data_IF_366557562721
#
_entry.id   IF_366557562721
#
_cell.length_a   1.000
_cell.length_b   1.000
_cell.length_c   1.000
_cell.angle_alpha   90.00
_cell.angle_beta   90.00
_cell.angle_gamma   90.00
#
_symmetry.space_group_name_H-M   'P 1'
#
loop_
_entity.id
_entity.type
_entity.pdbx_description
1 polymer ?
#
# COMPACT_ATOMS: atom_id res chain seq x y z
N UNK A 1 25.02 14.14 -29.23
CA UNK A 1 24.27 14.50 -27.57
C UNK A 1 25.70 14.08 -26.74
N UNK A 2 25.41 14.61 -25.93
CA UNK A 2 26.30 14.73 -24.79
C UNK A 2 25.46 14.27 -23.32
N UNK A 3 26.01 13.54 -22.67
CA UNK A 3 25.64 12.99 -21.21
C UNK A 3 25.40 14.18 -20.26
N UNK A 4 24.30 14.25 -19.70
CA UNK A 4 24.34 15.07 -18.55
C UNK A 4 24.95 14.90 -17.61
N UNK A 5 25.81 16.26 -16.92
CA UNK A 5 26.60 16.00 -15.74
C UNK A 5 27.94 15.53 -16.12
N UNK A 6 28.47 15.56 -17.22
CA UNK A 6 29.30 14.67 -17.82
C UNK A 6 30.95 15.14 -17.67
N UNK A 7 30.96 16.55 -18.00
CA UNK A 7 31.70 17.37 -17.63
C UNK A 7 32.16 18.21 -17.04
N UNK A 8 33.86 17.95 -16.66
CA UNK A 8 34.28 17.82 -15.47
C UNK A 8 34.89 19.90 -15.03
N UNK A 9 34.98 20.11 -13.76
CA UNK A 9 35.50 21.39 -13.53
C UNK A 9 36.83 21.82 -14.13
N UNK A 10 36.50 22.70 -14.92
CA UNK A 10 37.77 23.30 -15.86
C UNK A 10 37.65 22.96 -17.33
N UNK A 11 36.89 22.71 -17.88
CA UNK A 11 36.78 21.72 -18.66
C UNK A 11 35.53 23.03 -19.93
N UNK A 12 36.07 23.20 -21.21
CA UNK A 12 35.25 23.97 -22.10
C UNK A 12 34.07 23.46 -22.35
N UNK A 13 32.81 24.39 -22.20
CA UNK A 13 31.61 24.21 -22.93
C UNK A 13 31.26 24.93 -23.73
N UNK A 14 30.40 24.57 -25.13
CA UNK A 14 30.05 25.21 -26.00
C UNK A 14 29.07 26.79 -25.55
N UNK A 15 28.02 26.60 -24.42
CA UNK A 15 27.16 27.65 -24.20
C UNK A 15 27.34 27.51 -22.80
N UNK A 16 27.51 28.26 -21.43
CA UNK A 16 26.95 28.82 -20.31
C UNK A 16 25.59 29.53 -20.31
N UNK A 17 24.10 29.06 -19.87
CA UNK A 17 23.27 30.28 -20.06
C UNK A 17 23.62 31.11 -19.49
N UNK A 18 22.85 32.64 -19.38
CA UNK A 18 22.99 33.62 -18.33
C UNK A 18 22.70 33.38 -17.06
N UNK A 19 21.86 32.41 -16.46
CA UNK A 19 21.72 31.72 -15.57
C UNK A 19 22.40 30.97 -14.12
N UNK A 20 23.85 30.61 -15.29
CA UNK A 20 24.57 29.87 -15.21
C UNK A 20 24.69 28.59 -14.84
N UNK A 21 23.57 28.24 -14.98
CA UNK A 21 23.51 26.88 -14.72
C UNK A 21 23.10 25.60 -16.10
N UNK A 22 24.17 24.76 -16.20
CA UNK A 22 24.17 23.45 -17.07
C UNK A 22 23.82 21.89 -16.78
N UNK A 23 23.19 21.66 -17.59
CA UNK A 23 23.35 20.31 -17.37
C UNK A 23 24.31 19.54 -17.72
N UNK A 24 25.58 19.97 -18.36
CA UNK A 24 26.77 19.61 -19.08
C UNK A 24 27.54 19.28 -17.62
N UNK A 25 27.46 20.30 -16.72
CA UNK A 25 28.52 20.60 -15.73
C UNK A 25 28.68 19.32 -14.49
N UNK A 26 29.22 18.59 -13.72
CA UNK A 26 29.56 17.77 -12.99
C UNK A 26 28.85 18.82 -11.53
N UNK A 27 28.92 20.01 -11.38
CA UNK A 27 28.32 20.80 -10.44
C UNK A 27 27.27 21.39 -10.99
N UNK A 28 26.76 21.16 -12.32
CA UNK A 28 25.85 22.19 -12.77
C UNK A 28 25.99 23.29 -13.11
N UNK A 29 27.17 24.42 -12.73
CA UNK A 29 27.72 25.08 -12.80
C UNK A 29 28.54 25.81 -13.96
N UNK A 30 28.16 27.03 -15.00
CA UNK A 30 29.81 27.48 -15.71
C UNK A 30 29.23 28.41 -15.48
N UNK A 31 30.45 29.11 -15.92
CA UNK A 31 31.39 30.17 -15.89
C UNK A 31 31.98 30.81 -17.24
N UNK A 32 32.12 32.22 -17.97
CA UNK A 32 33.03 32.33 -18.33
C UNK A 32 33.98 32.65 -18.29
N UNK A 33 35.42 32.19 -18.97
CA UNK A 33 37.15 32.41 -18.28
C UNK A 33 37.29 33.71 -18.83
N UNK A 34 38.84 34.13 -18.23
CA UNK A 34 39.43 34.71 -19.05
C UNK A 34 39.36 35.26 -20.27
N UNK A 35 39.03 34.19 -21.18
CA UNK A 35 39.40 34.37 -22.62
C UNK A 35 37.81 34.38 -23.23
N UNK A 36 36.83 35.10 -22.26
CA UNK A 36 35.01 34.75 -23.11
C UNK A 36 35.04 33.50 -23.46
N UNK A 37 35.62 31.85 -23.27
CA UNK A 37 34.96 30.91 -23.00
C UNK A 37 34.22 30.36 -21.88
N UNK A 38 32.74 29.57 -22.26
CA UNK A 38 32.39 28.92 -21.13
C UNK A 38 33.09 27.61 -20.68
N UNK A 39 33.02 27.68 -19.39
CA UNK A 39 33.93 26.52 -18.63
C UNK A 39 33.03 26.00 -17.53
N UNK A 40 32.74 24.81 -17.34
CA UNK A 40 32.74 24.26 -16.01
C UNK A 40 32.94 24.52 -14.44
N UNK A 41 32.73 24.94 -13.77
CA UNK A 41 33.22 25.64 -12.46
C UNK A 41 32.53 25.07 -11.10
N UNK A 42 33.13 25.21 -10.07
CA UNK A 42 32.26 24.73 -8.49
C UNK A 42 30.95 26.06 -8.41
N UNK A 43 29.88 25.77 -7.93
CA UNK A 43 29.33 26.64 -7.74
C UNK A 43 29.26 27.30 -6.42
N UNK A 44 28.70 28.37 -6.37
CA UNK A 44 29.21 29.30 -5.24
C UNK A 44 28.40 29.01 -4.03
N UNK A 45 28.70 28.88 -2.66
CA UNK A 45 28.37 28.95 -1.54
C UNK A 45 28.59 29.56 -0.53
N UNK A 46 27.79 29.61 0.68
CA UNK A 46 28.26 30.43 1.63
C UNK A 46 29.32 29.74 2.77
N UNK A 47 30.01 30.58 3.69
CA UNK A 47 31.14 29.90 4.67
C UNK A 47 30.34 28.91 5.71
N UNK A 48 29.48 29.34 5.94
CA UNK A 48 28.23 28.84 6.89
C UNK A 48 26.59 29.60 6.20
N UNK A 49 25.49 28.59 5.65
CA UNK A 49 24.20 29.39 5.47
C UNK A 49 23.63 29.17 6.60
N UNK A 50 23.80 28.68 7.44
CA UNK A 50 22.91 28.61 8.41
C UNK A 50 22.47 29.98 9.39
N UNK A 51 23.75 30.92 9.15
CA UNK A 51 23.37 31.96 10.04
C UNK A 51 22.79 33.02 9.68
N UNK A 52 22.18 33.67 10.63
CA UNK A 52 21.27 34.36 10.53
C UNK A 52 21.97 35.77 9.37
N UNK A 53 20.87 37.03 9.52
CA UNK A 53 21.64 38.05 8.49
C UNK A 53 20.42 39.27 9.09
N UNK A 54 21.07 39.94 9.09
CA UNK A 54 20.22 41.62 9.10
C UNK A 54 19.86 42.40 7.86
N UNK A 55 21.32 42.11 6.42
CA UNK A 55 20.96 43.05 5.20
C UNK A 55 22.02 41.98 4.72
N UNK A 56 21.72 42.57 3.08
CA UNK A 56 22.22 41.36 1.81
C UNK A 56 23.55 41.40 1.72
N UNK A 57 24.52 42.38 2.13
CA UNK A 57 25.77 42.53 2.30
C UNK A 57 26.46 41.42 3.45
N UNK A 58 25.56 40.75 4.05
CA UNK A 58 25.66 39.52 5.21
C UNK A 58 26.10 38.51 4.38
N UNK A 59 25.23 37.81 3.31
CA UNK A 59 24.96 37.00 2.62
C UNK A 59 25.94 36.93 1.34
N UNK A 60 27.14 37.11 2.01
CA UNK A 60 27.93 36.72 0.74
C UNK A 60 29.00 35.59 0.78
N UNK A 61 28.79 34.85 -0.48
CA UNK A 61 29.48 33.57 -1.52
C UNK A 61 31.10 33.37 -0.80
N UNK A 62 31.61 32.72 -0.70
CA UNK A 62 33.28 32.63 -0.53
C UNK A 62 33.71 33.03 -2.23
N UNK A 63 33.32 32.97 -2.88
CA UNK A 63 33.39 33.31 -4.31
C UNK A 63 33.56 34.87 -4.34
N UNK A 64 34.26 36.04 -3.92
CA UNK A 64 33.86 37.27 -4.01
C UNK A 64 32.90 37.88 -5.19
N UNK A 65 32.54 37.23 -6.39
CA UNK A 65 32.42 37.55 -7.67
C UNK A 65 30.67 36.65 -7.72
N UNK A 66 30.41 36.63 -7.34
CA UNK A 66 28.97 35.80 -7.33
C UNK A 66 27.58 36.66 -7.84
N UNK A 67 27.74 36.57 -9.47
CA UNK A 67 26.55 36.92 -10.35
C UNK A 67 25.45 37.08 -9.91
N UNK A 68 24.78 36.06 -9.01
CA UNK A 68 23.85 36.20 -8.51
C UNK A 68 23.80 36.15 -6.92
N UNK A 69 23.71 37.35 -5.78
CA UNK A 69 23.87 37.83 -4.94
C UNK A 69 22.92 36.74 -3.91
N UNK A 70 23.10 35.96 -3.20
CA UNK A 70 22.07 35.79 -2.05
C UNK A 70 21.45 37.00 -1.36
N UNK A 71 19.95 36.52 -0.63
CA UNK A 71 19.70 38.34 -0.59
C UNK A 71 19.35 37.36 1.16
N UNK A 72 19.43 38.14 2.20
CA UNK A 72 18.30 38.25 3.53
C UNK A 72 16.81 38.39 3.37
N UNK A 73 16.56 37.59 3.82
CA UNK A 73 15.28 37.29 3.77
C UNK A 73 14.37 37.05 5.46
N UNK A 74 13.18 37.72 5.62
CA UNK A 74 12.89 37.31 6.59
C UNK A 74 11.90 36.14 7.07
N UNK A 75 12.49 35.16 7.74
CA UNK A 75 11.65 33.65 8.34
C UNK A 75 10.29 34.09 9.00
N UNK A 76 9.52 32.65 8.87
CA UNK A 76 8.68 32.57 9.61
C UNK A 76 9.11 32.12 10.63
N UNK A 77 9.84 31.65 11.40
CA UNK A 77 10.78 31.70 13.02
C UNK A 77 11.02 33.56 13.44
N UNK A 78 10.80 34.09 12.45
CA UNK A 78 10.95 35.51 13.29
C UNK A 78 12.76 35.99 13.31
N UNK A 79 13.59 35.03 12.70
CA UNK A 79 14.48 35.64 12.18
C UNK A 79 14.86 35.97 10.69
N UNK A 80 16.20 36.44 10.32
CA UNK A 80 16.03 36.69 8.97
C UNK A 80 17.37 35.24 8.50
N UNK A 81 17.04 35.16 7.11
CA UNK A 81 18.61 34.65 6.82
C UNK A 81 18.87 34.21 5.59
N UNK A 82 19.76 34.20 4.95
CA UNK A 82 20.18 34.26 3.38
C UNK A 82 19.52 32.86 2.42
N UNK A 83 19.33 33.21 1.20
CA UNK A 83 18.66 32.37 0.43
C UNK A 83 20.39 31.67 -0.11
N UNK A 84 19.70 30.86 -0.19
CA UNK A 84 20.63 29.26 -0.82
C UNK A 84 21.63 29.64 -2.54
N UNK A 85 23.27 29.53 -2.30
CA UNK A 85 23.98 29.22 -3.53
C UNK A 85 23.78 28.14 -3.96
N UNK A 86 24.03 27.66 -4.80
CA UNK A 86 23.86 26.34 -5.69
C UNK A 86 24.60 25.72 -4.84
N UNK A 87 26.01 25.99 -5.03
CA UNK A 87 26.80 25.12 -3.68
C UNK A 87 26.39 24.54 -2.08
N UNK A 88 25.33 25.16 -1.65
CA UNK A 88 25.22 25.01 -0.20
C UNK A 88 24.75 23.79 0.01
N UNK A 89 24.86 23.51 1.04
CA UNK A 89 24.47 21.56 1.29
C UNK A 89 22.84 20.90 0.79
N UNK A 90 21.82 21.96 0.95
CA UNK A 90 20.57 21.18 0.65
C UNK A 90 20.70 21.31 -0.63
N UNK A 91 21.51 22.37 -1.40
CA UNK A 91 20.80 22.27 -2.59
C UNK A 91 22.17 21.67 -3.35
N UNK A 92 23.39 21.29 -2.73
CA UNK A 92 23.65 20.25 -3.38
C UNK A 92 23.43 18.97 -3.00
N UNK A 93 22.71 18.70 -2.16
CA UNK A 93 21.90 17.49 -1.74
C UNK A 93 20.86 17.27 -2.84
N UNK A 94 19.87 17.93 -3.17
CA UNK A 94 18.99 18.04 -3.92
C UNK A 94 19.63 18.00 -5.59
N UNK A 95 20.21 18.22 -5.85
CA UNK A 95 21.43 18.16 -6.70
C UNK A 95 21.95 16.83 -6.94
N UNK A 96 22.60 16.15 -6.54
CA UNK A 96 22.87 14.83 -5.90
C UNK A 96 22.29 13.49 -6.48
N UNK A 97 20.65 13.91 -5.70
CA UNK A 97 19.88 13.00 -5.72
C UNK A 97 18.96 13.10 -7.39
N UNK A 98 19.21 14.34 -7.73
CA UNK A 98 18.61 14.34 -9.27
C UNK A 98 19.49 14.12 -10.26
N UNK A 99 20.72 14.03 -9.92
CA UNK A 99 21.90 13.10 -11.19
C UNK A 99 21.73 11.75 -10.58
N UNK A 100 21.42 11.34 -9.31
CA UNK A 100 21.05 9.79 -9.68
C UNK A 100 19.41 9.08 -10.23
N UNK A 101 18.60 10.40 -10.19
CA UNK A 101 17.26 10.18 -11.31
C UNK A 101 17.90 10.15 -12.62
N UNK A 102 18.60 11.02 -12.86
CA UNK A 102 18.58 10.91 -14.34
C UNK A 102 19.65 10.02 -14.93
N UNK A 103 19.91 9.51 -14.00
CA UNK A 103 21.08 8.38 -14.31
C UNK A 103 20.35 6.84 -14.45
N UNK A 104 19.99 6.74 -13.32
CA UNK A 104 19.19 5.17 -13.02
C UNK A 104 17.49 5.39 -12.88
N UNK A 105 16.44 6.27 -13.38
CA UNK A 105 15.84 6.16 -12.98
C UNK A 105 14.75 6.77 -14.26
N UNK A 106 15.28 8.11 -14.74
CA UNK A 106 14.91 8.66 -16.16
C UNK A 106 14.31 8.28 -16.99
N UNK A 107 14.95 7.30 -17.41
CA UNK A 107 14.73 6.36 -18.88
C UNK A 107 13.21 5.82 -18.76
N UNK A 108 12.89 5.79 -17.39
CA UNK A 108 11.43 4.83 -17.43
C UNK A 108 10.49 5.90 -18.24
N UNK A 109 10.96 7.21 -18.17
CA UNK A 109 9.68 8.50 -18.49
C UNK A 109 9.49 8.56 -19.65
N UNK A 110 8.52 9.05 -20.44
CA UNK A 110 8.82 10.21 -21.67
C UNK A 110 9.78 11.23 -21.81
N UNK A 111 10.71 11.31 -22.94
CA UNK A 111 12.23 12.41 -22.72
C UNK A 111 11.44 13.19 -22.60
N UNK A 112 10.18 13.99 -22.88
CA UNK A 112 9.91 15.26 -22.99
C UNK A 112 9.01 15.91 -21.20
N UNK A 113 8.83 14.37 -20.53
CA UNK A 113 8.03 14.69 -19.32
C UNK A 113 8.93 14.11 -18.20
N UNK A 114 10.29 13.72 -18.14
CA UNK A 114 11.44 13.12 -17.30
C UNK A 114 11.36 13.70 -16.29
N UNK A 115 10.78 15.34 -16.28
CA UNK A 115 10.83 16.24 -14.99
C UNK A 115 9.96 16.22 -14.55
N UNK A 116 8.99 15.66 -14.85
CA UNK A 116 7.52 16.13 -13.68
C UNK A 116 7.55 15.03 -12.44
N UNK A 117 6.79 15.92 -11.62
CA UNK A 117 6.56 15.46 -10.49
C UNK A 117 5.73 14.24 -10.39
N UNK A 118 5.23 14.00 -11.14
CA UNK A 118 4.31 12.72 -11.37
C UNK A 118 5.16 11.49 -11.88
N UNK A 119 6.10 11.78 -12.87
CA UNK A 119 6.99 10.87 -13.47
C UNK A 119 8.54 10.42 -12.38
N UNK A 120 8.83 11.62 -11.85
CA UNK A 120 9.53 11.33 -10.91
C UNK A 120 9.17 10.45 -9.26
N UNK A 121 7.69 10.93 -9.14
CA UNK A 121 7.20 10.00 -8.18
C UNK A 121 7.16 8.02 -8.56
N UNK A 122 6.22 8.07 -9.54
CA UNK A 122 6.73 7.01 -10.25
C UNK A 122 7.50 5.87 -10.55
N UNK A 123 8.61 6.60 -10.38
CA UNK A 123 10.11 5.67 -11.06
C UNK A 123 11.05 6.14 -9.64
N UNK A 124 11.09 7.30 -8.78
CA UNK A 124 12.20 7.17 -8.08
C UNK A 124 11.92 7.16 -6.85
N UNK A 125 10.94 7.10 -6.61
CA UNK A 125 10.09 6.42 -4.93
C UNK A 125 10.80 7.20 -3.87
N UNK A 126 11.52 6.68 -2.96
CA UNK A 126 12.00 7.20 -1.74
C UNK A 126 13.22 8.80 -2.04
N UNK A 127 13.79 8.18 -3.15
CA UNK A 127 14.43 9.27 -3.72
C UNK A 127 13.81 10.30 -4.21
N UNK A 128 12.66 10.45 -4.70
CA UNK A 128 12.13 11.63 -5.41
C UNK A 128 11.41 12.37 -3.89
N UNK A 129 11.03 11.93 -2.30
CA UNK A 129 10.79 12.27 -1.53
C UNK A 129 11.76 12.82 -1.31
N UNK A 130 13.04 12.37 -0.85
CA UNK A 130 14.11 13.10 -0.73
C UNK A 130 14.88 14.22 -1.33
N UNK A 131 14.46 14.00 -2.54
CA UNK A 131 14.84 15.09 -3.61
C UNK A 131 14.00 16.63 -3.26
N UNK A 132 12.06 16.12 -3.09
CA UNK A 132 11.45 17.18 -3.23
C UNK A 132 11.48 17.48 -2.03
N UNK A 133 11.76 16.95 -0.59
CA UNK A 133 12.38 17.61 0.50
C UNK A 133 13.82 18.53 0.44
N UNK A 134 14.59 17.74 -0.05
CA UNK A 134 16.04 19.32 -0.18
C UNK A 134 15.82 20.44 -0.88
N UNK A 135 15.11 19.87 -2.33
CA UNK A 135 14.24 20.91 -3.03
C UNK A 135 13.25 22.11 -2.63
N UNK A 136 12.83 21.65 -1.76
CA UNK A 136 11.32 22.36 -0.94
C UNK A 136 12.49 22.92 -0.31
N UNK A 137 13.03 22.24 0.69
CA UNK A 137 13.60 23.26 2.13
C UNK A 137 14.83 23.79 1.31
N UNK A 138 15.53 24.11 0.08
CA UNK A 138 16.34 25.02 0.00
C UNK A 138 15.57 26.39 -0.71
N UNK A 139 14.87 26.15 -1.49
CA UNK A 139 13.83 26.82 -2.24
C UNK A 139 13.57 27.84 -1.12
N UNK A 140 12.83 27.36 0.23
CA UNK A 140 12.26 28.32 0.94
C UNK A 140 12.57 28.24 2.59
N UNK A 141 14.04 27.72 2.09
CA UNK A 141 15.07 28.23 3.57
C UNK A 141 14.76 29.31 4.40
N UNK A 142 14.84 30.37 4.28
CA UNK A 142 14.76 31.66 4.63
C UNK A 142 13.49 31.37 5.46
N UNK A 143 12.40 30.52 5.05
CA UNK A 143 10.96 30.51 5.79
C UNK A 143 10.99 29.55 6.21
N UNK A 144 11.63 28.52 6.70
CA UNK A 144 11.31 27.41 6.68
C UNK A 144 12.51 26.89 8.00
N UNK A 145 13.32 27.34 7.56
CA UNK A 145 14.63 27.40 9.07
C UNK A 145 14.53 27.50 10.57
N UNK A 146 14.24 26.99 11.45
CA UNK A 146 13.89 26.91 12.72
C UNK A 146 12.05 27.58 12.82
N UNK A 147 11.45 27.36 11.64
CA UNK A 147 10.47 27.92 11.74
C UNK A 147 9.26 26.98 13.23
N UNK A 148 8.23 27.63 13.63
CA UNK A 148 7.58 26.75 14.40
C UNK A 148 6.71 25.84 13.43
N UNK A 149 6.35 24.75 13.73
CA UNK A 149 5.47 23.34 12.64
C UNK A 149 3.98 24.22 12.28
N UNK A 150 3.31 24.66 13.22
CA UNK A 150 1.87 25.40 13.10
C UNK A 150 1.97 26.68 12.32
N UNK A 151 3.07 27.44 11.78
CA UNK A 151 3.87 28.09 10.81
C UNK A 151 3.68 28.06 9.35
N UNK A 152 4.62 26.88 9.89
CA UNK A 152 5.22 26.18 8.03
C UNK A 152 4.36 25.35 7.69
N UNK A 153 3.02 24.48 8.50
CA UNK A 153 2.05 24.05 8.09
C UNK A 153 0.96 24.89 7.20
N UNK A 154 0.80 26.55 7.41
CA UNK A 154 0.09 27.44 7.43
C UNK A 154 0.41 27.83 5.54
N UNK A 155 1.66 28.41 5.97
CA UNK A 155 2.64 29.79 4.87
C UNK A 155 3.42 28.35 4.04
N UNK A 156 3.77 27.07 4.43
CA UNK A 156 4.73 26.33 3.15
C UNK A 156 4.47 25.37 3.60
N UNK A 157 2.88 25.14 3.27
CA UNK A 157 2.44 23.39 3.31
C UNK A 157 3.27 22.79 2.33
N UNK A 158 3.47 23.20 1.34
CA UNK A 158 4.15 22.14 0.40
C UNK A 158 6.07 21.68 0.89
N UNK A 159 6.11 22.19 1.78
CA UNK A 159 7.19 21.97 2.52
C UNK A 159 7.18 21.50 3.87
N UNK A 160 6.07 21.07 4.44
CA UNK A 160 5.43 20.39 5.68
C UNK A 160 5.06 19.41 5.27
N UNK A 161 4.07 19.08 4.28
CA UNK A 161 4.19 17.35 3.40
C UNK A 161 5.55 16.79 2.96
N UNK A 162 6.38 17.71 2.13
CA UNK A 162 7.40 16.88 2.05
C UNK A 162 8.18 15.93 2.89
N UNK A 163 8.02 16.74 4.38
CA UNK A 163 8.86 16.91 4.95
C UNK A 163 8.14 15.84 6.01
N UNK A 164 6.79 15.83 6.38
CA UNK A 164 6.33 15.03 6.92
C UNK A 164 6.08 13.88 6.44
N UNK A 165 6.23 13.55 5.28
CA UNK A 165 5.84 11.77 4.03
C UNK A 165 6.86 10.80 4.53
N UNK A 166 7.58 10.76 6.13
CA UNK A 166 8.67 9.71 6.22
C UNK A 166 8.35 8.76 7.16
N UNK A 167 7.33 8.87 8.36
CA UNK A 167 6.83 7.87 9.23
C UNK A 167 5.99 7.12 9.25
N UNK A 168 5.64 6.01 9.57
CA UNK A 168 4.90 4.86 10.16
C UNK A 168 4.47 5.30 11.26
N UNK A 169 3.10 5.62 12.42
CA UNK A 169 3.40 5.80 13.80
C UNK A 169 3.92 4.78 14.62
N UNK A 170 4.72 5.39 15.79
CA UNK A 170 4.99 4.37 16.39
C UNK A 170 4.24 3.92 17.64
N UNK A 171 4.14 2.50 17.95
CA UNK A 171 3.18 1.87 18.63
C UNK A 171 3.74 2.00 19.88
N UNK A 172 3.06 1.82 21.10
CA UNK A 172 3.74 1.48 22.41
C UNK A 172 2.75 0.80 23.12
N UNK A 173 2.68 -0.13 24.30
CA UNK A 173 2.00 -0.38 25.31
C UNK A 173 1.49 0.68 26.36
N UNK A 174 0.75 1.08 26.90
CA UNK A 174 1.05 2.11 28.14
C UNK A 174 -0.69 1.84 28.84
N UNK A 175 -0.68 2.43 29.43
CA UNK A 175 -2.30 2.63 30.50
C UNK A 175 -3.03 4.23 30.13
N UNK A 176 -4.08 4.06 29.69
CA UNK A 176 -5.01 5.52 29.26
C UNK A 176 -6.45 5.53 30.08
N UNK A 177 -7.02 6.52 30.57
CA UNK A 177 -8.00 6.39 31.33
C UNK A 177 -8.52 6.64 29.91
N UNK A 178 -9.99 6.03 29.67
CA UNK A 178 -11.44 6.62 28.69
C UNK A 178 -12.26 5.57 28.73
N UNK A 179 -12.64 6.89 28.49
CA UNK A 179 -14.66 6.65 29.03
C UNK A 179 -15.47 6.12 27.30
N UNK A 180 -14.37 6.03 26.35
CA UNK A 180 -15.16 5.67 25.21
C UNK A 180 -15.09 4.55 24.63
N UNK A 181 -14.56 3.87 25.61
CA UNK A 181 -13.57 1.89 25.05
C UNK A 181 -12.60 2.45 24.15
N UNK A 182 -12.09 3.36 24.04
CA UNK A 182 -10.86 3.51 23.47
C UNK A 182 -9.77 2.77 23.38
N UNK A 183 -9.21 2.46 22.80
CA UNK A 183 -7.93 0.87 22.78
C UNK A 183 -6.39 0.74 22.30
N UNK A 184 -6.65 2.19 21.13
CA UNK A 184 -5.74 2.71 20.80
C UNK A 184 -5.99 4.14 20.55
N UNK A 185 -4.78 4.77 21.29
CA UNK A 185 -4.91 6.55 21.09
C UNK A 185 -4.02 6.77 20.54
N UNK A 186 -3.64 8.00 19.44
CA UNK A 186 -3.56 8.23 18.53
C UNK A 186 -2.70 9.67 19.26
N UNK A 187 -1.46 9.82 19.09
CA UNK A 187 -0.95 11.16 19.22
C UNK A 187 -0.58 11.77 18.26
N UNK A 188 -1.01 12.77 17.90
CA UNK A 188 -0.33 13.53 16.78
C UNK A 188 0.39 14.52 16.77
N UNK A 189 0.90 14.88 17.81
CA UNK A 189 2.16 15.57 17.74
C UNK A 189 3.77 14.84 17.81
N UNK A 190 3.40 13.38 18.50
CA UNK A 190 4.56 12.05 18.35
C UNK A 190 4.31 11.08 17.45
N UNK A 191 3.36 11.80 16.72
CA UNK A 191 3.07 10.61 15.60
C UNK A 191 2.85 9.14 16.15
N UNK A 192 2.77 8.52 17.11
CA UNK A 192 2.67 7.33 17.52
C UNK A 192 1.25 7.15 18.52
N UNK A 193 0.99 5.79 18.57
CA UNK A 193 0.01 5.51 19.48
C UNK A 193 0.41 4.31 20.73
N UNK A 194 -0.46 4.50 21.47
CA UNK A 194 -0.65 3.62 22.68
C UNK A 194 -1.98 3.13 23.05
N UNK A 195 -1.43 1.89 23.23
CA UNK A 195 -2.41 0.22 22.97
C UNK A 195 -2.31 0.04 24.76
N UNK A 196 -3.61 0.42 25.01
CA UNK A 196 -4.56 -0.05 26.05
C UNK A 196 -5.62 -0.94 25.95
N UNK A 197 -5.27 -2.23 26.32
CA UNK A 197 -6.60 -3.55 25.89
C UNK A 197 -7.14 -3.48 26.67
N UNK A 198 -6.94 -2.92 27.84
CA UNK A 198 -7.44 -3.17 29.65
C UNK A 198 -8.44 -2.39 29.67
N UNK A 199 -8.78 -1.03 28.50
CA UNK A 199 -10.13 -0.42 28.14
C UNK A 199 -11.04 -1.42 27.55
N UNK A 200 -11.17 -2.35 26.96
CA UNK A 200 -12.29 -3.39 26.34
C UNK A 200 -12.87 -4.22 27.49
N UNK A 201 -14.10 -4.18 27.91
CA UNK A 201 -14.85 -5.05 28.24
C UNK A 201 -15.14 -6.63 27.64
N UNK A 202 -15.40 -7.43 29.09
CA UNK A 202 -15.45 -8.30 28.32
C UNK A 202 -16.16 -9.03 27.10
N UNK A 203 -15.95 -9.54 26.07
CA UNK A 203 -16.47 -9.57 24.83
C UNK A 203 -16.60 -8.55 23.56
N UNK A 204 -15.36 -7.55 24.21
CA UNK A 204 -15.20 -6.91 23.36
C UNK A 204 -13.77 -7.01 23.21
N UNK A 205 -12.80 -6.56 21.78
CA UNK A 205 -11.53 -6.79 21.48
C UNK A 205 -11.25 -5.52 20.62
N UNK A 206 -10.09 -5.56 20.92
CA UNK A 206 -9.15 -4.56 20.36
C UNK A 206 -8.63 -4.69 19.14
N UNK A 207 -9.64 -4.78 17.93
CA UNK A 207 -9.31 -5.01 16.66
C UNK A 207 -9.82 -4.21 15.76
N UNK A 208 -9.16 -3.22 15.13
CA UNK A 208 -9.88 -2.50 13.33
C UNK A 208 -10.04 -3.07 12.21
N UNK A 209 -11.43 -3.19 11.51
CA UNK A 209 -10.49 -3.98 10.56
C UNK A 209 -10.30 -2.64 9.61
N UNK A 210 -9.95 -2.16 9.61
CA UNK A 210 -9.27 -0.61 8.66
C UNK A 210 -7.87 -0.07 10.28
N UNK A 211 -7.16 -0.27 9.49
CA UNK A 211 -6.35 0.35 10.95
C UNK A 211 -5.80 2.34 10.09
N UNK A 212 -6.67 3.23 9.57
CA UNK A 212 -6.21 4.65 8.93
C UNK A 212 -5.36 4.96 9.93
N UNK A 213 -4.36 5.39 9.45
CA UNK A 213 -3.46 6.59 9.73
C UNK A 213 -4.13 7.67 10.59
N UNK A 214 -3.19 8.14 11.71
CA UNK A 214 -4.14 9.22 12.65
C UNK A 214 -5.61 9.62 12.90
N UNK A 215 -5.68 8.13 13.45
CA UNK A 215 -7.02 7.47 14.42
C UNK A 215 -7.19 6.71 15.31
N UNK A 216 -7.90 7.38 16.61
CA UNK A 216 -7.80 6.73 17.31
C UNK A 216 -8.76 5.31 17.49
N UNK A 217 -8.12 3.92 18.52
CA UNK A 217 -9.13 2.92 17.87
C UNK A 217 -10.29 2.03 18.93
N UNK A 218 -11.40 2.14 18.98
CA UNK A 218 -12.35 1.62 19.74
C UNK A 218 -12.67 0.42 19.72
N UNK A 219 -13.11 -0.25 21.17
CA UNK A 219 -12.98 -1.39 21.27
C UNK A 219 -14.69 -1.98 20.70
N UNK A 220 -14.09 -3.42 19.54
CA UNK A 220 -15.35 -3.42 18.36
C UNK A 220 -15.70 -4.61 19.50
N UNK A 221 -16.98 -5.00 18.97
CA UNK A 221 -17.97 -6.96 19.19
C UNK A 221 -16.71 -7.64 18.28
N UNK A 222 -16.11 -8.66 18.97
CA UNK A 222 -15.04 -9.21 18.29
C UNK A 222 -16.50 -10.01 16.90
N UNK A 223 -15.78 -9.93 16.14
CA UNK A 223 -16.00 -10.33 15.00
C UNK A 223 -15.73 -11.87 14.73
N UNK A 224 -15.05 -12.62 15.25
CA UNK A 224 -13.82 -13.54 15.45
C UNK A 224 -15.02 -14.62 16.01
N UNK A 225 -16.02 -14.51 16.04
CA UNK A 225 -17.23 -15.06 17.37
C UNK A 225 -18.14 -15.84 16.34
N UNK A 226 -18.45 -15.57 14.64
CA UNK A 226 -19.35 -16.10 13.87
C UNK A 226 -19.22 -17.37 13.48
N UNK A 227 -17.94 -18.07 13.52
CA UNK A 227 -17.54 -19.47 13.05
C UNK A 227 -17.07 -19.86 14.09
N UNK A 228 -16.53 -20.21 15.17
CA UNK A 228 -15.97 -20.81 16.33
C UNK A 228 -16.89 -20.78 17.43
N UNK A 229 -17.99 -21.38 16.79
CA UNK A 229 -18.91 -21.91 18.19
C UNK A 229 -18.42 -23.20 18.59
N UNK A 230 -17.76 -23.35 20.07
CA UNK A 230 -17.54 -24.48 20.88
C UNK A 230 -18.19 -25.93 20.33
N UNK A 231 -19.42 -25.82 19.61
CA UNK A 231 -20.33 -26.85 18.90
C UNK A 231 -20.12 -26.95 17.71
N UNK A 232 -19.79 -28.67 17.60
CA UNK A 232 -19.67 -29.20 15.70
C UNK A 232 -20.74 -29.59 14.76
N UNK A 233 -20.58 -29.24 13.76
CA UNK A 233 -21.68 -29.40 12.88
C UNK A 233 -21.88 -31.43 11.91
N UNK A 234 -22.90 -31.31 11.60
CA UNK A 234 -22.87 -32.74 10.82
C UNK A 234 -21.92 -33.47 10.56
N UNK A 235 -20.84 -34.66 10.68
CA UNK A 235 -19.80 -35.31 10.15
C UNK A 235 -18.45 -34.90 10.97
N UNK A 236 -18.38 -33.45 11.88
CA UNK A 236 -17.47 -33.31 12.06
C UNK A 236 -17.04 -34.04 13.64
N UNK A 237 -15.70 -34.13 14.19
CA UNK A 237 -15.42 -35.45 15.04
C UNK A 237 -15.38 -34.97 16.40
N UNK A 238 -16.29 -35.57 17.18
CA UNK A 238 -16.71 -35.76 18.66
C UNK A 238 -15.96 -36.67 19.17
N UNK A 239 -16.23 -36.04 20.82
CA UNK A 239 -15.62 -37.14 21.68
C UNK A 239 -17.24 -37.57 22.36
N UNK A 240 -17.77 -36.65 22.72
CA UNK A 240 -19.30 -36.56 23.06
C UNK A 240 -20.65 -35.93 22.64
N UNK A 241 -21.37 -36.00 22.94
CA UNK A 241 -22.62 -35.62 22.36
C UNK A 241 -22.66 -33.99 22.22
N UNK A 242 -22.19 -33.38 23.72
CA UNK A 242 -22.15 -32.17 24.10
C UNK A 242 -21.27 -30.91 23.27
N UNK A 243 -20.60 -32.07 22.19
CA UNK A 243 -19.27 -31.27 21.54
C UNK A 243 -20.41 -31.25 19.83
N UNK A 244 -21.74 -31.14 19.92
CA UNK A 244 -22.52 -31.24 18.74
C UNK A 244 -23.48 -30.09 18.85
N UNK A 245 -23.57 -29.71 18.13
CA UNK A 245 -24.01 -28.34 17.62
C UNK A 245 -25.46 -28.28 17.25
N UNK A 246 -26.19 -26.89 17.15
CA UNK A 246 -27.51 -26.73 17.17
C UNK A 246 -28.37 -27.67 15.61
N UNK A 247 -27.06 -27.42 14.62
CA UNK A 247 -27.26 -28.41 13.60
C UNK A 247 -27.30 -30.11 13.27
N UNK A 248 -27.10 -30.24 14.47
CA UNK A 248 -27.18 -31.86 14.99
C UNK A 248 -28.01 -32.40 15.49
N UNK A 249 -28.16 -33.52 15.32
CA UNK A 249 -29.28 -34.61 16.48
C UNK A 249 -28.59 -34.08 17.41
N UNK A 250 -27.50 -33.63 17.84
CA UNK A 250 -27.03 -33.36 19.60
C UNK A 250 -26.39 -34.80 20.13
N UNK A 251 -25.96 -36.16 19.01
CA UNK A 251 -25.69 -37.20 18.64
C UNK A 251 -23.84 -37.23 18.63
N UNK A 252 -22.83 -37.66 19.36
CA UNK A 252 -21.71 -38.63 18.54
C UNK A 252 -21.45 -39.46 18.76
N UNK A 253 -21.49 -40.14 17.29
CA UNK A 253 -21.68 -41.65 17.11
C UNK A 253 -20.82 -42.21 16.24
N UNK A 254 -19.93 -42.49 16.15
CA UNK A 254 -18.56 -43.03 15.41
C UNK A 254 -17.49 -42.26 15.26
N UNK A 255 -17.54 -41.45 16.68
CA UNK A 255 -16.46 -40.00 17.08
C UNK A 255 -16.95 -38.82 15.96
N UNK A 256 -18.35 -38.83 15.29
CA UNK A 256 -18.64 -37.97 14.81
C UNK A 256 -19.74 -37.46 14.69
N UNK A 257 -20.41 -36.17 14.65
CA UNK A 257 -21.82 -35.50 15.22
C UNK A 257 -23.08 -35.91 13.85
N UNK A 258 -23.76 -36.50 14.21
CA UNK A 258 -25.00 -37.14 13.64
C UNK A 258 -25.94 -35.97 13.22
N UNK A 259 -26.12 -35.75 11.63
CA UNK A 259 -26.84 -35.07 11.21
C UNK A 259 -28.34 -35.79 10.79
N UNK A 260 -29.38 -35.37 10.54
CA UNK A 260 -30.51 -35.72 9.60
C UNK A 260 -29.91 -36.69 8.25
N UNK A 261 -30.09 -37.88 8.49
CA UNK A 261 -30.50 -39.13 7.38
C UNK A 261 -30.95 -38.92 6.13
N UNK A 262 -30.86 -39.67 5.11
CA UNK A 262 -31.62 -39.29 4.27
C UNK A 262 -33.16 -40.05 3.85
N UNK A 263 -33.81 -39.39 3.09
CA UNK A 263 -35.64 -39.52 3.15
C UNK A 263 -36.16 -39.39 4.30
N UNK A 264 -35.73 -38.07 5.47
CA UNK A 264 -36.75 -38.17 7.17
C UNK A 264 -37.15 -36.71 6.62
N UNK A 265 -37.94 -36.68 6.55
CA UNK A 265 -38.63 -34.95 6.31
C UNK A 265 -38.38 -34.06 8.06
N UNK A 266 -38.18 -32.74 7.92
CA UNK A 266 -37.62 -32.22 9.23
C UNK A 266 -37.97 -30.71 8.60
N UNK A 267 -38.69 -29.93 9.53
CA UNK A 267 -39.03 -28.69 9.80
C UNK A 267 -37.63 -27.95 9.50
N UNK A 268 -37.51 -26.95 9.22
CA UNK A 268 -36.31 -25.74 9.07
C UNK A 268 -36.87 -24.51 9.97
N UNK A 269 -35.91 -24.22 11.24
CA UNK A 269 -36.20 -23.32 12.18
C UNK A 269 -36.06 -21.59 11.14
N UNK A 270 -37.14 -21.26 11.05
CA UNK A 270 -37.21 -19.92 10.10
C UNK A 270 -35.34 -19.27 10.50
N UNK A 271 -35.02 -18.74 9.38
CA UNK A 271 -33.84 -17.90 9.14
C UNK A 271 -32.66 -19.36 9.33
N UNK A 272 -32.55 -20.15 9.42
CA UNK A 272 -31.62 -21.60 9.59
C UNK A 272 -31.40 -22.13 7.96
N UNK A 273 -30.09 -22.33 7.77
CA UNK A 273 -30.38 -22.56 6.35
C UNK A 273 -30.68 -24.31 6.65
N UNK A 274 -31.46 -25.20 5.31
CA UNK A 274 -31.96 -26.27 5.79
C UNK A 274 -30.66 -27.52 5.87
N UNK A 275 -29.76 -27.11 4.86
CA UNK A 275 -28.59 -28.05 4.37
C UNK A 275 -27.49 -27.73 5.34
N UNK A 276 -28.13 -27.33 6.56
CA UNK A 276 -26.49 -27.21 7.80
C UNK A 276 -27.05 -29.02 8.57
N UNK A 277 -28.20 -29.36 8.52
CA UNK A 277 -28.56 -30.27 9.14
C UNK A 277 -28.39 -31.58 8.52
N UNK A 278 -27.61 -31.82 7.26
CA UNK A 278 -27.69 -33.00 6.79
C UNK A 278 -26.83 -33.67 7.44
N UNK A 279 -27.19 -34.93 6.58
CA UNK A 279 -25.25 -35.71 7.13
C UNK A 279 -24.33 -35.73 5.56
N UNK A 280 -23.34 -35.75 6.17
CA UNK A 280 -22.42 -35.35 4.93
C UNK A 280 -22.45 -36.16 3.62
N UNK A 281 -23.03 -35.90 2.41
CA UNK A 281 -22.72 -36.66 1.11
C UNK A 281 -24.59 -36.41 0.95
N UNK A 282 -25.25 -35.64 1.93
CA UNK A 282 -26.46 -35.40 1.50
C UNK A 282 -27.26 -33.62 1.55
N UNK A 283 -28.25 -33.33 1.25
CA UNK A 283 -28.66 -31.89 0.53
C UNK A 283 -29.37 -31.66 0.93
N UNK A 284 -30.45 -30.54 1.24
CA UNK A 284 -31.65 -30.34 1.51
C UNK A 284 -32.47 -29.93 0.24
N UNK A 285 -33.62 -31.08 0.03
CA UNK A 285 -34.50 -30.50 -1.49
C UNK A 285 -35.25 -29.45 -0.97
N UNK A 286 -35.79 -29.24 0.44
CA UNK A 286 -36.84 -28.46 0.43
C UNK A 286 -37.89 -28.90 1.16
N UNK A 287 -37.68 -30.70 1.46
CA UNK A 287 -38.60 -31.28 2.44
C UNK A 287 -37.87 -32.08 3.43
N UNK A 288 -36.61 -32.69 2.79
CA UNK A 288 -35.84 -33.39 3.54
C UNK A 288 -34.56 -33.82 3.01
N UNK A 289 -33.19 -34.60 3.89
CA UNK A 289 -32.52 -34.64 3.10
C UNK A 289 -32.36 -35.85 2.00
N UNK A 290 -31.57 -35.36 0.88
CA UNK A 290 -31.32 -36.27 -0.29
C UNK A 290 -30.01 -36.21 -0.84
N UNK A 291 -29.75 -37.20 -1.15
CA UNK A 291 -28.22 -37.49 -2.17
C UNK A 291 -27.76 -36.33 -2.73
N UNK A 292 -26.45 -35.80 -3.01
CA UNK A 292 -25.80 -35.49 -3.56
C UNK A 292 -26.22 -35.49 -5.39
N UNK A 293 -25.64 -34.64 -5.94
CA UNK A 293 -26.19 -34.77 -7.00
C UNK A 293 -24.61 -35.01 -7.88
N UNK A 294 -24.19 -36.04 -8.73
CA UNK A 294 -23.47 -36.56 -9.54
C UNK A 294 -23.05 -35.53 -10.43
N UNK A 295 -21.37 -35.18 -11.03
CA UNK A 295 -21.02 -34.51 -12.40
C UNK A 295 -22.30 -34.68 -13.37
N UNK A 296 -22.15 -33.66 -14.21
CA UNK A 296 -23.18 -33.50 -15.22
C UNK A 296 -24.86 -33.03 -15.20
N UNK A 297 -24.98 -33.27 -13.57
CA UNK A 297 -26.27 -33.35 -13.73
C UNK A 297 -26.99 -31.57 -13.13
N UNK A 298 -28.12 -31.62 -13.73
CA UNK A 298 -28.89 -30.39 -13.33
C UNK A 298 -29.26 -29.54 -11.93
N UNK A 299 -28.55 -28.55 -11.34
CA UNK A 299 -28.53 -28.30 -10.03
C UNK A 299 -28.49 -26.54 -10.06
N UNK A 300 -29.37 -26.10 -9.14
CA UNK A 300 -29.20 -24.79 -8.78
C UNK A 300 -28.78 -24.04 -7.56
N UNK A 301 -27.99 -24.98 -7.05
CA UNK A 301 -27.06 -24.90 -5.86
C UNK A 301 -25.92 -25.72 -5.66
N UNK A 302 -24.67 -25.34 -4.57
CA UNK A 302 -23.58 -26.06 -4.94
C UNK A 302 -23.71 -27.08 -3.99
N UNK A 303 -24.43 -26.85 -3.26
CA UNK A 303 -24.88 -28.22 -1.84
C UNK A 303 -25.63 -28.92 -2.22
N UNK A 304 -26.20 -28.95 -3.77
CA UNK A 304 -27.17 -30.02 -4.42
C UNK A 304 -26.16 -30.52 -4.90
N UNK A 305 -24.68 -30.66 -5.33
CA UNK A 305 -23.56 -31.23 -5.60
C UNK A 305 -22.84 -32.05 -5.09
N UNK A 306 -22.08 -33.13 -5.18
CA UNK A 306 -21.02 -34.01 -4.45
C UNK A 306 -20.01 -32.65 -3.55
N UNK A 307 -19.66 -33.11 -3.16
CA UNK A 307 -18.43 -31.97 -2.23
C UNK A 307 -17.23 -32.06 -2.93
N UNK A 308 -16.79 -32.24 -3.72
CA UNK A 308 -16.18 -32.04 -4.75
C UNK A 308 -16.48 -31.29 -6.16
N UNK A 309 -17.40 -31.17 -6.08
CA UNK A 309 -18.59 -29.87 -7.45
C UNK A 309 -18.81 -29.06 -6.61
N UNK A 310 -19.11 -27.86 -7.64
CA UNK A 310 -19.66 -26.73 -8.09
C UNK A 310 -21.08 -27.01 -8.54
N UNK A 311 -21.64 -26.20 -8.77
CA UNK A 311 -23.10 -25.77 -9.30
C UNK A 311 -22.61 -24.76 -10.00
N UNK A 312 -22.28 -24.71 -11.16
CA UNK A 312 -21.80 -23.90 -12.28
C UNK A 312 -22.32 -23.81 -13.33
N UNK A 313 -22.29 -22.63 -14.39
CA UNK A 313 -22.40 -22.90 -15.97
C UNK A 313 -21.61 -23.26 -16.29
N UNK A 314 -21.86 -24.49 -17.69
CA UNK A 314 -20.77 -25.32 -18.54
C UNK A 314 -20.77 -24.17 -19.86
N UNK A 315 -19.87 -24.93 -21.04
CA UNK A 315 -20.18 -24.16 -22.23
C UNK A 315 -21.30 -24.18 -22.97
N UNK A 316 -21.89 -24.86 -22.57
CA UNK A 316 -23.57 -24.87 -23.69
C UNK A 316 -24.79 -24.02 -22.78
N UNK A 317 -24.02 -23.31 -21.55
CA UNK A 317 -24.97 -22.68 -20.93
C UNK A 317 -26.29 -23.24 -20.15
N UNK A 318 -25.60 -24.17 -19.74
CA UNK A 318 -26.41 -24.91 -18.48
C UNK A 318 -25.95 -25.26 -17.27
N UNK A 319 -26.67 -25.01 -16.29
CA UNK A 319 -26.26 -24.97 -14.78
C UNK A 319 -26.58 -26.66 -14.33
N UNK A 320 -25.13 -26.93 -14.46
CA UNK A 320 -24.84 -28.09 -13.86
C UNK A 320 -23.89 -28.56 -12.66
N UNK A 321 -23.66 -29.97 -11.84
CA UNK A 321 -22.61 -30.00 -11.36
C UNK A 321 -21.39 -30.48 -11.87
N UNK A 322 -20.33 -29.73 -11.88
CA UNK A 322 -19.24 -29.53 -12.42
C UNK A 322 -17.75 -29.49 -11.14
N UNK A 323 -16.58 -30.58 -11.71
CA UNK A 323 -15.94 -30.72 -10.31
C UNK A 323 -15.03 -29.46 -10.32
N UNK A 324 -14.79 -29.66 -8.77
CA UNK A 324 -14.18 -28.08 -8.75
C UNK A 324 -12.67 -28.20 -9.24
N UNK A 325 -11.57 -27.32 -9.82
CA UNK A 325 -10.59 -27.57 -9.18
C UNK A 325 -9.74 -28.05 -10.71
N UNK A 326 -10.92 -28.41 -11.86
CA UNK A 326 -10.72 -29.79 -13.16
C UNK A 326 -10.51 -28.90 -14.35
N UNK A 327 -10.95 -27.47 -14.24
CA UNK A 327 -10.08 -27.01 -15.36
C UNK A 327 -8.87 -26.25 -15.19
N UNK A 328 -8.39 -26.84 -16.67
CA UNK A 328 -6.84 -26.22 -16.58
C UNK A 328 -6.70 -25.03 -17.22
N UNK A 329 -5.35 -24.30 -16.76
CA UNK A 329 -4.78 -22.97 -17.43
C UNK A 329 -4.97 -22.80 -18.68
N UNK A 330 -5.73 -21.71 -18.94
CA UNK A 330 -5.84 -21.74 -20.61
C UNK A 330 -6.92 -21.98 -20.86
N UNK A 331 -7.89 -22.83 -20.41
CA UNK A 331 -8.77 -23.00 -20.80
C UNK A 331 -10.35 -22.33 -20.36
N UNK A 332 -10.93 -22.83 -21.63
CA UNK A 332 -12.55 -21.60 -21.12
C UNK A 332 -13.23 -22.16 -20.28
N UNK A 333 -13.85 -21.16 -19.26
CA UNK A 333 -14.97 -21.38 -18.78
C UNK A 333 -16.29 -20.79 -19.17
N UNK A 334 -17.55 -21.53 -18.67
CA UNK A 334 -18.84 -19.88 -19.28
C UNK A 334 -18.70 -18.63 -18.38
N UNK A 335 -18.16 -18.68 -17.27
CA UNK A 335 -18.46 -17.20 -16.63
C UNK A 335 -17.38 -16.79 -15.58
N UNK A 336 -16.40 -16.24 -15.97
CA UNK A 336 -15.56 -15.58 -14.41
C UNK A 336 -16.42 -14.17 -14.13
N UNK A 337 -16.48 -14.51 -12.53
CA UNK A 337 -16.95 -13.34 -11.47
C UNK A 337 -15.89 -12.40 -11.85
N UNK A 338 -16.26 -10.95 -11.49
CA UNK A 338 -15.88 -9.98 -11.04
C UNK A 338 -14.83 -9.66 -10.13
N UNK A 339 -14.88 -10.76 -9.33
CA UNK A 339 -13.72 -11.21 -7.98
C UNK A 339 -12.65 -11.94 -8.71
N UNK A 340 -12.76 -12.34 -9.38
CA UNK A 340 -12.24 -13.28 -10.92
C UNK A 340 -11.55 -14.36 -9.90
N UNK A 341 -12.49 -15.31 -9.09
CA UNK A 341 -12.29 -16.20 -8.04
C UNK A 341 -13.65 -16.82 -8.86
N UNK A 342 -12.77 -18.63 -9.39
CA UNK A 342 -13.99 -19.74 -9.31
C UNK A 342 -13.28 -20.64 -9.37
N UNK A 343 -14.72 -21.42 -8.52
CA UNK A 343 -14.16 -22.99 -7.96
C UNK A 343 -14.24 -24.08 -9.20
N UNK A 344 -14.17 -23.55 -10.49
CA UNK A 344 -13.80 -24.76 -11.32
C UNK A 344 -12.44 -24.56 -11.62
N UNK A 345 -11.70 -23.83 -11.83
CA UNK A 345 -10.12 -23.22 -12.41
C UNK A 345 -8.90 -23.99 -11.05
N UNK A 346 -8.35 -24.77 -11.97
CA UNK A 346 -7.30 -25.68 -10.91
C UNK A 346 -6.46 -24.33 -9.50
N UNK A 347 -6.00 -23.65 -10.44
CA UNK A 347 -5.61 -22.81 -9.34
C UNK A 347 -6.86 -21.13 -8.40
N UNK A 348 -8.02 -21.63 -9.08
CA UNK A 348 -9.01 -21.02 -8.24
C UNK A 348 -8.96 -20.19 -9.19
N UNK A 349 -8.41 -19.35 -10.18
CA UNK A 349 -8.21 -17.58 -10.72
C UNK A 349 -8.80 -17.56 -12.10
N UNK A 350 -9.52 -16.69 -12.76
CA UNK A 350 -9.91 -16.66 -13.94
C UNK A 350 -9.70 -15.11 -14.28
N UNK A 351 -9.54 -15.26 -15.83
CA UNK A 351 -10.13 -13.12 -16.12
C UNK A 351 -10.35 -13.81 -17.79
N UNK A 352 -10.51 -12.60 -18.48
CA UNK A 352 -11.02 -12.55 -19.80
C UNK A 352 -9.39 -12.95 -20.54
N UNK A 353 -9.55 -13.74 -21.42
CA UNK A 353 -8.22 -13.49 -22.68
C UNK A 353 -8.34 -12.70 -23.83
N UNK A 354 -7.82 -12.34 -24.46
CA UNK A 354 -7.95 -10.95 -25.77
C UNK A 354 -9.02 -11.31 -27.06
N UNK A 355 -9.61 -12.39 -26.51
CA UNK A 355 -11.01 -12.37 -27.44
C UNK A 355 -12.32 -12.13 -26.64
N UNK A 356 -12.03 -11.57 -25.19
CA UNK A 356 -12.85 -11.53 -24.51
C UNK A 356 -14.01 -12.92 -23.98
N UNK A 357 -13.14 -13.96 -24.13
CA UNK A 357 -13.65 -14.99 -23.42
C UNK A 357 -13.00 -15.48 -21.74
N UNK A 358 -14.01 -16.13 -21.09
CA UNK A 358 -13.12 -16.59 -19.24
C UNK A 358 -12.39 -17.48 -19.65
N UNK A 359 -11.46 -17.06 -19.08
CA UNK A 359 -10.56 -18.55 -19.24
C UNK A 359 -9.75 -18.84 -17.50
N UNK A 360 -9.18 -19.32 -17.15
CA UNK A 360 -8.56 -19.89 -16.00
C UNK A 360 -7.32 -19.60 -15.89
N UNK A 361 -6.73 -19.04 -15.23
CA UNK A 361 -5.50 -18.37 -14.97
C UNK A 361 -4.79 -19.00 -13.64
N UNK A 362 -3.44 -18.87 -13.67
CA UNK A 362 -2.20 -18.97 -12.35
C UNK A 362 -3.39 -17.68 -11.57
N UNK A 363 -3.03 -18.42 -10.39
CA UNK A 363 -3.02 -17.36 -9.30
C UNK A 363 -1.84 -16.47 -8.91
N UNK A 364 -2.75 -15.04 -8.40
CA UNK A 364 -1.63 -14.06 -8.78
C UNK A 364 -1.36 -14.48 -6.91
N UNK A 365 0.51 -14.18 -6.79
CA UNK A 365 1.33 -14.53 -5.98
C UNK A 365 2.32 -13.40 -5.61
N UNK A 366 2.69 -13.08 -4.04
CA UNK A 366 3.40 -12.09 -4.07
C UNK A 366 5.06 -12.48 -4.39
N UNK A 367 6.09 -12.16 -5.03
CA UNK A 367 7.40 -12.57 -4.99
C UNK A 367 8.04 -12.92 -3.83
N UNK A 368 7.53 -12.00 -3.10
CA UNK A 368 8.34 -12.20 -1.51
C UNK A 368 7.27 -12.39 -0.28
N UNK A 369 6.64 -13.20 -0.07
CA UNK A 369 5.83 -12.91 1.70
C UNK A 369 6.58 -12.30 2.52
N UNK A 370 7.55 -12.46 3.24
CA UNK A 370 8.39 -12.37 4.09
C UNK A 370 8.66 -10.81 4.44
N UNK A 371 8.82 -10.07 3.06
CA UNK A 371 9.51 -8.57 3.20
C UNK A 371 8.28 -8.08 3.59
N UNK A 372 8.48 -7.30 5.02
CA UNK A 372 7.86 -6.11 5.27
C UNK A 372 7.49 -5.19 4.32
N UNK A 373 6.60 -4.54 3.84
CA UNK A 373 6.13 -3.34 3.02
C UNK A 373 6.00 -2.65 3.67
N UNK A 374 6.25 -1.13 2.76
CA UNK A 374 5.57 0.33 3.43
C UNK A 374 5.07 1.14 2.60
N UNK A 375 4.53 0.46 1.30
CA UNK A 375 3.42 1.12 0.49
C UNK A 375 3.05 -0.20 -0.65
N UNK A 376 1.33 0.18 -0.95
CA UNK A 376 1.13 -1.15 -1.85
C UNK A 376 1.24 -1.71 -3.19
N UNK A 377 2.18 -1.00 -3.74
CA UNK A 377 2.90 -1.21 -4.83
C UNK A 377 4.11 -2.43 -4.47
N UNK A 378 4.47 -2.49 -3.39
CA UNK A 378 5.38 -3.22 -2.78
C UNK A 378 4.80 -4.65 -2.53
N UNK A 379 3.55 -4.82 -2.38
CA UNK A 379 2.49 -5.41 -2.35
C UNK A 379 2.13 -6.31 -4.03
N UNK A 380 3.16 -6.15 -4.97
CA UNK A 380 2.90 -6.73 -6.25
C UNK A 380 2.57 -8.08 -6.47
N UNK A 381 1.67 -8.28 -7.39
CA UNK A 381 1.80 -10.36 -7.40
C UNK A 381 2.22 -10.04 -9.10
N UNK A 382 3.12 -11.74 -8.69
CA UNK A 382 3.97 -11.44 -9.99
C UNK A 382 3.32 -11.85 -11.44
N UNK A 383 2.23 -11.50 -11.54
CA UNK A 383 1.15 -11.48 -12.57
C UNK A 383 0.80 -10.01 -13.19
N UNK A 384 1.69 -9.31 -13.95
CA UNK A 384 1.33 -7.76 -13.97
C UNK A 384 0.16 -7.32 -14.33
N UNK A 385 -1.10 -8.64 -14.98
CA UNK A 385 -2.56 -8.24 -14.68
C UNK A 385 -3.39 -8.19 -14.11
N UNK A 386 -2.80 -8.17 -12.63
CA UNK A 386 -3.34 -8.23 -11.12
C UNK A 386 -4.56 -6.84 -11.29
N UNK A 387 -6.10 -7.40 -11.28
CA UNK A 387 -7.16 -6.49 -11.07
C UNK A 387 -7.55 -5.93 -9.75
N UNK A 388 -6.96 -6.67 -8.99
CA UNK A 388 -7.02 -6.14 -7.28
C UNK A 388 -5.44 -6.02 -6.94
N UNK A 389 -4.88 -4.63 -6.98
CA UNK A 389 -4.02 -4.67 -5.87
C UNK A 389 -3.92 -5.11 -4.60
N UNK A 390 -3.01 -6.26 -4.26
CA UNK A 390 -2.94 -6.19 -3.18
C UNK A 390 -2.53 -5.06 -2.24
N UNK A 391 -2.48 -4.66 -0.98
CA UNK A 391 -1.78 -3.26 -0.19
C UNK A 391 -1.30 -3.57 0.82
N UNK A 392 -0.31 -2.24 0.94
CA UNK A 392 0.58 -2.62 1.94
C UNK A 392 -0.17 -2.54 3.25
N UNK A 393 -0.34 -3.16 4.55
CA UNK A 393 -0.90 -2.61 5.31
C UNK A 393 0.26 -2.81 6.93
N UNK A 394 0.12 -1.91 7.65
CA UNK A 394 1.05 -1.95 8.83
C UNK A 394 0.78 -3.33 9.99
N UNK A 395 1.44 -3.96 9.94
CA UNK A 395 1.43 -5.32 10.36
C UNK A 395 2.37 -5.11 12.21
N UNK A 396 1.04 -6.02 13.39
CA UNK A 396 2.14 -5.39 14.20
C UNK A 396 3.27 -6.60 14.92
N UNK A 397 4.28 -5.92 14.99
CA UNK A 397 5.54 -6.79 14.97
C UNK A 397 5.97 -6.80 16.64
N UNK A 398 6.14 -7.89 17.49
CA UNK A 398 6.34 -8.08 18.42
C UNK A 398 8.13 -7.74 18.91
#
# INVERSE_FOLDING_TARGET
CQKIYSVKIGEEIHNCSSSHVSNLCEHRHCMENSNGKPVCVEADKHQDYKLGCTKNSECNSTNSNAEFPSQCMCGLSGDSYCTLYMGDGPRMKAFELLKIWYYDYSQNCNTARRDKPDCQADFWGDGFLEYNYYFSYAVNFPYVHNALDCAVKVFENSYYEARNNRKCPQYSCGYFESDSQMCILYDPLSNSYTIDASNCATGTECISNSLEPEMNVTCSGSSAVEFITTKKFPGEKCQKDSDCGEYTTGKCENNRCQGKGKGVPFDVPSGKPGDYYCNPGLYYDGTECVEQKSLDQNCTRTNECQNDAVCDYNLAGNQVCQKIYSVKIGEEIHNCSSSHVSNLCEHRHCMENSNGKPVCVEADKHQDYKLGCTKNSECNSTNSNAEFPSQCMCGLSG
#
